data_IF_091838310116
#
_entry.id   IF_091838310116
#
_cell.length_a   1.000
_cell.length_b   1.000
_cell.length_c   1.000
_cell.angle_alpha   90.00
_cell.angle_beta   90.00
_cell.angle_gamma   90.00
#
_symmetry.space_group_name_H-M   'P 1'
#
loop_
_entity.id
_entity.type
_entity.pdbx_description
1 polymer ?
#
# COMPACT_ATOMS: atom_id res chain seq x y z
N UNK A 1 -56.58 5.90 27.83
CA UNK A 1 -54.99 5.98 28.36
C UNK A 1 -54.70 4.57 27.73
N UNK A 2 -54.64 4.23 26.61
CA UNK A 2 -54.16 3.04 25.72
C UNK A 2 -53.31 3.66 24.21
N UNK A 3 -52.19 3.44 24.72
CA UNK A 3 -51.23 3.53 23.32
C UNK A 3 -49.89 3.73 23.69
N UNK A 4 -49.60 3.10 24.65
CA UNK A 4 -47.43 3.68 25.05
C UNK A 4 -47.24 2.11 25.17
N UNK A 5 -47.85 1.13 24.91
CA UNK A 5 -46.90 -0.48 25.35
C UNK A 5 -46.61 -0.91 23.88
N UNK A 6 -47.17 -0.70 23.03
CA UNK A 6 -46.52 -1.56 21.49
C UNK A 6 -45.46 -1.31 20.68
N UNK A 7 -44.92 0.20 21.39
CA UNK A 7 -43.53 0.74 20.74
C UNK A 7 -42.02 0.06 21.29
N UNK A 8 -42.08 -0.64 22.27
CA UNK A 8 -41.01 -1.02 22.69
C UNK A 8 -40.78 -2.41 22.46
N UNK A 9 -41.82 -3.11 21.66
CA UNK A 9 -41.07 -4.97 21.70
C UNK A 9 -40.76 -4.81 20.06
N UNK A 10 -41.13 -3.69 19.12
CA UNK A 10 -40.09 -4.29 18.10
C UNK A 10 -38.83 -4.24 17.85
N UNK A 11 -37.33 -4.08 18.51
CA UNK A 11 -35.99 -3.26 18.58
C UNK A 11 -35.50 -4.86 18.94
N UNK A 12 -35.75 -6.06 19.86
CA UNK A 12 -35.60 -7.06 20.47
C UNK A 12 -35.08 -8.10 20.08
N UNK A 13 -36.05 -8.92 18.96
CA UNK A 13 -35.79 -10.38 18.64
C UNK A 13 -36.22 -10.29 17.05
N UNK A 14 -36.05 -9.35 16.35
CA UNK A 14 -36.03 -9.76 14.67
C UNK A 14 -34.93 -10.27 14.25
N UNK A 15 -33.70 -10.72 14.53
CA UNK A 15 -32.87 -10.78 14.22
C UNK A 15 -31.96 -12.25 15.39
N UNK A 16 -32.72 -13.01 14.98
CA UNK A 16 -31.85 -14.36 15.97
C UNK A 16 -30.61 -14.87 15.82
N UNK A 17 -29.35 -15.04 16.59
CA UNK A 17 -28.06 -14.88 16.21
C UNK A 17 -28.03 -16.08 15.26
N UNK A 18 -28.03 -15.85 14.00
CA UNK A 18 -28.05 -17.30 12.93
C UNK A 18 -27.87 -16.58 11.55
N UNK A 19 -27.60 -15.24 11.29
CA UNK A 19 -27.01 -14.58 9.95
C UNK A 19 -25.82 -14.73 10.58
N UNK A 20 -24.99 -15.62 9.57
CA UNK A 20 -23.71 -15.40 9.16
C UNK A 20 -23.23 -14.03 8.77
N UNK A 21 -22.91 -13.33 9.68
CA UNK A 21 -21.90 -12.41 9.09
C UNK A 21 -21.01 -12.59 7.76
N UNK A 22 -21.33 -12.61 6.50
CA UNK A 22 -20.87 -12.77 5.61
C UNK A 22 -21.94 -13.64 4.45
N UNK A 23 -21.38 -13.41 3.03
CA UNK A 23 -22.09 -13.11 1.51
C UNK A 23 -22.73 -14.53 1.44
N UNK A 24 -22.90 -15.38 2.70
CA UNK A 24 -23.55 -16.80 2.67
C UNK A 24 -25.19 -16.63 2.74
N UNK A 25 -25.55 -15.68 2.79
CA UNK A 25 -27.10 -15.85 3.11
C UNK A 25 -27.93 -15.08 2.30
N UNK A 26 -27.23 -14.84 0.72
CA UNK A 26 -28.13 -14.45 -0.75
C UNK A 26 -28.01 -15.30 -1.85
N UNK A 27 -29.45 -16.12 -1.87
CA UNK A 27 -29.12 -17.41 -3.02
C UNK A 27 -29.43 -16.37 -4.28
N UNK A 28 -29.72 -15.05 -4.66
CA UNK A 28 -29.17 -14.45 -5.52
C UNK A 28 -28.28 -13.77 -5.41
N UNK A 29 -26.86 -13.90 -5.77
CA UNK A 29 -25.42 -12.61 -6.04
C UNK A 29 -25.86 -12.09 -6.89
N UNK A 30 -26.27 -10.87 -7.00
CA UNK A 30 -26.30 -9.89 -7.93
C UNK A 30 -25.12 -9.17 -8.89
N UNK A 31 -23.95 -10.20 -7.97
CA UNK A 31 -22.24 -9.78 -8.33
C UNK A 31 -21.46 -11.29 -8.34
N UNK A 32 -21.02 -11.93 -9.39
CA UNK A 32 -19.88 -12.91 -9.63
C UNK A 32 -19.02 -12.54 -9.53
N UNK A 33 -18.04 -12.70 -8.90
CA UNK A 33 -16.56 -12.49 -8.52
C UNK A 33 -16.12 -12.86 -9.82
N UNK A 34 -15.13 -12.67 -10.35
CA UNK A 34 -14.41 -12.73 -11.38
C UNK A 34 -13.37 -13.57 -11.03
N UNK A 35 -13.06 -14.50 -11.71
CA UNK A 35 -12.52 -15.82 -11.60
C UNK A 35 -10.86 -15.45 -11.23
N UNK A 36 -9.78 -16.74 -10.39
CA UNK A 36 -8.54 -16.33 -9.80
C UNK A 36 -8.05 -15.87 -11.14
N UNK A 37 -6.78 -14.86 -10.83
CA UNK A 37 -6.10 -14.12 -12.13
C UNK A 37 -5.39 -15.61 -12.31
N UNK A 38 -5.06 -16.56 -13.85
CA UNK A 38 -4.05 -16.99 -13.94
C UNK A 38 -2.80 -16.79 -13.44
N UNK A 39 -1.53 -17.74 -12.72
CA UNK A 39 -0.42 -17.34 -12.27
C UNK A 39 0.34 -16.58 -12.92
N UNK A 40 0.22 -17.74 -14.66
CA UNK A 40 1.26 -17.44 -15.69
C UNK A 40 0.46 -17.11 -16.97
N UNK A 41 0.42 -15.71 -17.64
CA UNK A 41 -0.23 -15.47 -18.96
C UNK A 41 0.27 -15.03 -19.61
N UNK A 42 1.09 -15.13 -21.01
CA UNK A 42 2.11 -15.74 -21.89
C UNK A 42 1.59 -14.32 -22.60
N UNK A 43 0.38 -14.65 -23.08
CA UNK A 43 -0.17 -13.28 -23.67
C UNK A 43 0.05 -11.54 -23.32
N UNK A 44 0.25 -11.61 -21.78
CA UNK A 44 0.58 -10.19 -21.40
C UNK A 44 1.62 -9.56 -21.52
N UNK A 45 2.78 -9.95 -22.14
CA UNK A 45 4.18 -9.58 -22.57
C UNK A 45 4.06 -9.34 -24.29
N UNK A 46 2.90 -9.79 -25.01
CA UNK A 46 2.63 -9.00 -26.08
C UNK A 46 1.68 -8.16 -26.33
N UNK A 47 1.27 -7.47 -25.29
CA UNK A 47 0.36 -6.63 -24.59
C UNK A 47 0.90 -5.38 -24.46
N UNK A 48 0.47 -4.26 -24.99
CA UNK A 48 1.01 -2.78 -25.28
C UNK A 48 0.61 -2.19 -24.17
N UNK A 49 -1.14 -2.69 -23.82
CA UNK A 49 -1.43 -1.84 -22.16
C UNK A 49 -0.97 -2.93 -20.67
N UNK A 50 0.26 -3.41 -21.17
CA UNK A 50 0.99 -4.69 -20.27
C UNK A 50 2.31 -3.57 -20.05
N UNK A 51 2.70 -3.00 -21.15
CA UNK A 51 3.87 -1.86 -21.02
C UNK A 51 3.50 -0.53 -20.21
N UNK A 52 2.70 -0.13 -20.79
CA UNK A 52 1.91 0.97 -20.30
C UNK A 52 1.47 0.98 -18.72
N UNK A 53 1.06 0.29 -18.59
CA UNK A 53 0.94 0.04 -17.02
C UNK A 53 2.17 -0.15 -16.47
N UNK A 54 3.12 -1.09 -16.67
CA UNK A 54 4.53 -0.66 -16.30
C UNK A 54 5.12 0.83 -16.24
N UNK A 55 4.70 1.37 -17.35
CA UNK A 55 5.41 2.80 -17.32
C UNK A 55 4.78 3.71 -16.42
N UNK A 56 3.31 3.50 -16.13
CA UNK A 56 2.76 4.23 -15.08
C UNK A 56 3.52 3.78 -13.53
N UNK A 57 2.99 2.75 -13.28
CA UNK A 57 3.92 2.43 -11.69
C UNK A 57 5.24 3.24 -12.05
N UNK A 58 5.84 3.02 -12.84
CA UNK A 58 7.42 3.77 -13.19
C UNK A 58 7.91 5.25 -12.60
N UNK A 59 6.56 6.20 -13.42
CA UNK A 59 6.31 7.49 -13.31
C UNK A 59 5.52 7.90 -11.87
N UNK A 60 4.88 6.86 -11.86
CA UNK A 60 3.86 7.78 -10.41
C UNK A 60 4.90 7.17 -9.12
N UNK A 61 6.15 6.29 -9.44
CA UNK A 61 6.71 5.89 -8.33
C UNK A 61 8.14 6.80 -8.43
N UNK A 62 8.05 6.92 -9.43
CA UNK A 62 9.19 8.46 -9.59
C UNK A 62 8.92 9.29 -8.58
N UNK A 63 7.50 10.00 -9.26
CA UNK A 63 6.80 11.37 -8.87
C UNK A 63 6.81 11.29 -7.09
N UNK A 64 6.06 10.17 -6.47
CA UNK A 64 6.10 9.56 -5.46
C UNK A 64 7.41 9.72 -4.96
N UNK A 65 8.74 9.50 -4.68
CA UNK A 65 9.77 9.80 -3.99
C UNK A 65 10.22 10.92 -4.88
N UNK A 66 10.37 11.42 -5.53
CA UNK A 66 10.64 13.01 -6.04
C UNK A 66 9.68 14.00 -4.88
N UNK A 67 8.61 14.38 -4.98
CA UNK A 67 7.80 15.13 -4.10
C UNK A 67 8.03 14.22 -2.51
N UNK A 68 8.08 13.66 -2.03
CA UNK A 68 8.44 12.73 -0.67
C UNK A 68 9.77 13.07 -0.14
N UNK A 69 10.52 12.53 -0.61
CA UNK A 69 11.93 12.84 -0.78
C UNK A 69 12.44 14.59 -0.40
N UNK A 70 11.85 15.06 -1.30
CA UNK A 70 12.07 16.12 -1.32
C UNK A 70 11.84 17.38 -0.27
N UNK A 71 10.24 16.81 0.33
CA UNK A 71 9.96 17.61 1.49
C UNK A 71 10.72 17.00 2.43
N UNK A 72 10.57 15.94 2.71
CA UNK A 72 11.94 15.46 4.00
C UNK A 72 13.02 16.57 3.98
N UNK A 73 13.48 16.27 2.68
CA UNK A 73 14.57 17.44 3.33
C UNK A 73 14.77 18.86 3.14
N UNK A 74 13.67 19.65 2.42
CA UNK A 74 13.02 20.69 2.66
C UNK A 74 12.79 21.10 4.37
N UNK A 75 12.25 19.87 5.31
CA UNK A 75 11.81 20.11 6.60
C UNK A 75 12.96 19.93 7.28
N UNK A 76 13.79 18.93 7.14
CA UNK A 76 15.25 19.00 7.75
C UNK A 76 16.54 19.83 7.30
N UNK A 77 16.15 20.86 5.84
CA UNK A 77 16.84 22.24 6.28
C UNK A 77 16.57 23.63 6.48
N UNK A 78 15.06 23.29 7.18
CA UNK A 78 14.72 24.64 7.45
C UNK A 78 14.77 24.87 9.15
N UNK A 79 14.43 25.65 9.71
CA UNK A 79 14.69 26.17 10.99
C UNK A 79 13.28 25.30 12.17
N UNK A 80 13.58 24.96 13.03
CA UNK A 80 12.34 24.68 13.78
C UNK A 80 11.01 26.01 14.10
N UNK A 81 9.75 24.94 13.37
CA UNK A 81 8.45 25.84 13.28
C UNK A 81 8.56 26.92 11.80
N UNK A 82 9.35 26.31 10.86
CA UNK A 82 9.52 27.59 9.91
C UNK A 82 9.27 26.42 8.84
N UNK A 83 9.08 25.23 8.51
CA UNK A 83 8.77 24.45 7.51
C UNK A 83 7.35 23.70 7.66
N UNK A 84 6.97 23.00 7.21
CA UNK A 84 5.55 21.73 6.94
C UNK A 84 5.69 21.25 8.10
N UNK A 85 6.75 20.85 8.79
CA UNK A 85 6.89 20.07 9.94
C UNK A 85 6.81 18.37 9.61
N UNK A 86 6.49 17.49 10.55
CA UNK A 86 6.72 16.16 10.37
C UNK A 86 4.95 15.95 9.38
N UNK A 87 4.27 16.41 10.16
CA UNK A 87 2.82 16.13 9.74
C UNK A 87 2.71 16.88 8.35
N UNK A 88 3.38 17.55 7.54
CA UNK A 88 3.59 18.27 5.96
C UNK A 88 4.38 16.76 5.45
N UNK A 89 5.54 16.29 6.03
CA UNK A 89 6.06 15.05 5.82
C UNK A 89 4.87 14.13 5.57
N UNK A 90 4.24 13.59 6.88
CA UNK A 90 3.34 12.29 6.49
C UNK A 90 2.17 12.91 5.50
N UNK A 91 1.48 14.14 5.16
CA UNK A 91 1.12 14.74 4.41
C UNK A 91 1.26 14.76 3.22
N UNK A 92 2.75 14.44 2.83
CA UNK A 92 3.44 14.52 0.95
C UNK A 92 3.39 12.85 0.80
N UNK A 93 4.01 12.48 1.67
CA UNK A 93 3.54 10.43 1.92
C UNK A 93 2.18 10.36 1.22
N UNK A 94 1.08 10.56 2.56
CA UNK A 94 -0.48 9.76 2.17
C UNK A 94 -0.95 11.01 1.14
N UNK A 95 -0.59 11.75 0.88
CA UNK A 95 -1.66 13.13 -0.13
C UNK A 95 -0.55 12.26 -2.12
N UNK A 96 0.50 11.98 -1.98
CA UNK A 96 1.14 11.91 -3.24
C UNK A 96 0.18 10.14 -3.59
N UNK A 97 -0.10 9.28 -2.71
CA UNK A 97 -0.20 7.97 -2.63
C UNK A 97 -1.64 8.13 -3.49
N UNK A 98 -2.81 9.28 -2.43
CA UNK A 98 -3.92 9.45 -2.82
C UNK A 98 -4.23 9.92 -4.65
N UNK A 99 -3.50 11.14 -4.84
CA UNK A 99 -2.69 11.69 -6.34
C UNK A 99 -2.81 10.61 -7.51
N UNK A 100 -1.55 10.15 -6.87
CA UNK A 100 -0.85 9.32 -7.60
C UNK A 100 -1.83 7.40 -8.08
N UNK A 101 -2.48 7.14 -7.24
CA UNK A 101 -3.29 6.21 -7.15
C UNK A 101 -4.74 6.51 -7.87
N UNK A 102 -5.47 8.01 -7.90
CA UNK A 102 -5.97 8.25 -8.65
C UNK A 102 -6.30 8.22 -10.19
N UNK A 103 -4.65 9.05 -10.53
CA UNK A 103 -3.91 8.90 -11.49
C UNK A 103 -3.99 7.72 -12.15
N UNK A 104 -3.41 6.46 -11.67
CA UNK A 104 -2.90 5.01 -12.39
C UNK A 104 -4.00 4.31 -12.26
N UNK A 105 -4.98 4.07 -11.39
CA UNK A 105 -5.84 2.97 -10.98
C UNK A 105 -6.54 2.45 -12.36
N UNK A 106 -6.95 3.06 -13.02
CA UNK A 106 -7.21 2.81 -14.51
C UNK A 106 -6.46 2.17 -15.25
N UNK A 107 -5.26 2.60 -15.28
CA UNK A 107 -4.15 2.18 -16.31
C UNK A 107 -3.37 0.43 -15.68
N UNK A 108 -3.09 1.20 -14.51
CA UNK A 108 -1.86 -0.22 -13.96
C UNK A 108 -2.93 -0.62 -12.41
N UNK A 109 -3.63 -0.20 -12.24
CA UNK A 109 -4.40 -0.65 -10.88
C UNK A 109 -3.98 0.37 -9.60
N UNK A 110 -2.72 1.28 -9.98
CA UNK A 110 -2.36 1.99 -9.18
C UNK A 110 -1.72 1.62 -7.86
N UNK A 111 -0.69 0.81 -7.71
CA UNK A 111 -0.35 -0.29 -6.81
C UNK A 111 1.14 1.02 -6.52
N UNK A 112 2.02 1.26 -6.97
CA UNK A 112 3.18 1.98 -6.79
C UNK A 112 3.94 1.60 -5.40
N UNK A 113 3.73 0.30 -4.89
CA UNK A 113 4.70 -0.24 -4.07
C UNK A 113 4.30 -1.75 -3.95
N UNK A 114 5.71 -2.36 -3.76
CA UNK A 114 5.84 -3.87 -3.95
C UNK A 114 4.99 -4.73 -2.92
N UNK A 115 4.80 -3.99 -1.83
CA UNK A 115 4.23 -4.68 -1.13
C UNK A 115 2.59 -5.16 -1.42
N UNK A 116 1.78 -3.83 -1.78
CA UNK A 116 0.62 -3.45 -2.50
C UNK A 116 0.33 -4.19 -3.58
N UNK A 117 1.44 -4.76 -4.33
CA UNK A 117 1.51 -5.99 -5.52
C UNK A 117 1.40 -7.40 -5.36
N UNK A 118 2.47 -7.65 -4.29
CA UNK A 118 2.81 -8.72 -3.47
C UNK A 118 1.51 -9.46 -2.84
N UNK A 119 0.28 -8.46 -2.17
CA UNK A 119 -0.66 -8.66 -1.42
C UNK A 119 -1.88 -9.47 -2.73
N UNK A 120 -2.17 -8.09 -3.74
CA UNK A 120 -3.15 -8.37 -4.72
C UNK A 120 -2.20 -9.91 -5.41
N UNK A 121 -0.79 -10.31 -5.82
CA UNK A 121 -0.89 -11.73 -6.03
C UNK A 121 -1.13 -12.27 -5.29
N UNK A 122 -1.37 -12.90 -3.74
CA UNK A 122 -1.40 -13.51 -3.38
C UNK A 122 -3.09 -13.70 -3.23
N UNK A 123 -3.93 -13.02 -3.21
CA UNK A 123 -5.37 -12.53 -3.75
C UNK A 123 -5.46 -13.00 -5.07
N UNK A 124 -4.47 -13.65 -5.61
CA UNK A 124 -5.32 -14.09 -7.04
C UNK A 124 -5.84 -12.78 -7.92
N UNK A 125 -5.54 -11.46 -8.16
CA UNK A 125 -5.70 -10.15 -8.57
C UNK A 125 -5.32 -9.98 -9.17
N UNK A 126 -3.73 -10.65 -9.66
CA UNK A 126 -3.03 -10.42 -10.52
C UNK A 126 -1.64 -11.67 -11.08
N UNK A 127 -1.71 -11.78 -12.06
CA UNK A 127 -0.21 -12.56 -12.64
C UNK A 127 0.57 -12.63 -11.70
N UNK A 128 1.55 -13.54 -11.63
CA UNK A 128 3.30 -13.44 -11.25
C UNK A 128 4.25 -12.75 -12.67
N UNK A 129 4.15 -12.53 -13.51
CA UNK A 129 4.66 -12.15 -14.59
C UNK A 129 4.39 -10.63 -14.52
N UNK A 130 3.10 -9.97 -14.34
CA UNK A 130 2.26 -8.76 -13.91
C UNK A 130 3.23 -8.02 -12.70
N UNK A 131 2.92 -9.29 -11.67
CA UNK A 131 3.31 -8.83 -10.49
C UNK A 131 4.95 -8.54 -10.39
N UNK A 132 6.16 -9.24 -11.06
CA UNK A 132 7.24 -9.12 -11.12
C UNK A 132 7.90 -7.81 -11.82
N UNK A 133 7.31 -7.77 -12.84
CA UNK A 133 7.49 -6.85 -14.20
C UNK A 133 7.16 -5.33 -13.38
N UNK A 134 5.83 -4.99 -12.57
CA UNK A 134 5.42 -3.88 -11.59
C UNK A 134 6.75 -3.66 -10.37
N UNK A 135 7.36 -4.94 -9.69
CA UNK A 135 8.02 -4.35 -8.25
C UNK A 135 9.73 -3.95 -8.70
N UNK A 136 9.65 -4.74 -10.31
CA UNK A 136 11.15 -3.94 -11.00
C UNK A 136 10.77 -2.48 -11.16
N UNK A 137 9.58 -1.98 -12.35
CA UNK A 137 9.18 -0.78 -12.83
C UNK A 137 8.81 0.12 -11.70
N UNK A 138 8.30 -0.08 -10.43
CA UNK A 138 8.49 0.22 -9.07
C UNK A 138 9.96 1.18 -8.57
N UNK A 139 10.76 0.02 -8.31
CA UNK A 139 12.06 -0.19 -7.70
C UNK A 139 12.79 0.97 -8.59
N UNK A 140 12.70 1.02 -9.92
CA UNK A 140 13.62 1.64 -11.01
C UNK A 140 12.93 3.09 -10.77
N UNK A 141 11.67 3.49 -10.95
CA UNK A 141 11.13 4.70 -10.57
C UNK A 141 11.80 5.04 -9.24
N UNK A 142 11.62 4.62 -8.25
CA UNK A 142 11.97 4.78 -6.85
C UNK A 142 13.66 5.80 -6.84
N UNK A 143 14.46 4.83 -7.42
CA UNK A 143 15.42 5.31 -7.45
C UNK A 143 16.08 6.44 -8.40
N UNK A 144 15.14 6.57 -9.56
CA UNK A 144 15.38 7.50 -10.10
C UNK A 144 14.61 9.03 -9.47
N UNK A 145 13.44 8.94 -8.75
CA UNK A 145 13.16 10.08 -8.05
C UNK A 145 13.62 10.24 -7.01
N UNK A 146 14.62 9.20 -6.21
CA UNK A 146 15.19 9.66 -5.26
C UNK A 146 16.84 10.51 -6.11
N UNK A 147 17.28 10.30 -7.07
CA UNK A 147 18.68 10.78 -7.72
C UNK A 147 18.65 12.05 -7.85
N UNK A 148 17.03 12.41 -8.47
CA UNK A 148 16.64 13.66 -8.74
C UNK A 148 16.79 14.65 -7.83
N UNK A 149 16.21 14.28 -6.87
CA UNK A 149 16.00 14.68 -5.10
C UNK A 149 17.81 15.20 -4.68
N UNK A 150 18.65 14.27 -5.00
CA UNK A 150 19.80 14.30 -4.33
C UNK A 150 20.98 15.46 -5.41
N UNK A 151 20.46 15.63 -6.82
CA UNK A 151 21.25 16.33 -7.95
C UNK A 151 20.55 18.09 -7.23
N UNK A 152 19.33 18.31 -6.67
CA UNK A 152 18.91 19.32 -6.32
C UNK A 152 19.69 19.77 -4.96
N UNK A 153 19.81 18.73 -4.34
CA UNK A 153 20.32 19.11 -3.23
C UNK A 153 21.63 19.37 -2.45
N UNK A 154 22.13 19.28 -3.58
CA UNK A 154 23.66 18.88 -3.44
C UNK A 154 24.05 17.44 -2.75
N UNK A 155 25.12 17.20 -3.29
CA UNK A 155 25.35 15.46 -1.93
C UNK A 155 25.79 15.81 -0.54
N UNK A 156 26.30 16.73 -0.47
CA UNK A 156 26.57 17.45 0.99
C UNK A 156 25.37 17.17 1.90
N UNK A 157 24.88 17.85 1.48
CA UNK A 157 23.27 18.29 2.04
C UNK A 157 22.51 16.59 2.17
N UNK A 158 21.96 16.42 1.05
CA UNK A 158 21.48 15.09 1.00
C UNK A 158 21.84 14.38 2.25
N UNK A 159 23.77 13.68 1.87
CA UNK A 159 24.09 12.71 2.83
C UNK A 159 23.66 13.24 4.46
N UNK A 160 23.72 14.43 4.79
CA UNK A 160 23.65 14.85 6.02
C UNK A 160 21.99 14.85 6.60
N UNK A 161 21.26 14.95 5.96
CA UNK A 161 20.30 14.62 6.22
C UNK A 161 19.47 13.13 5.85
N UNK A 162 20.73 12.32 5.54
CA UNK A 162 20.66 10.87 5.97
C UNK A 162 19.52 10.36 4.41
N UNK A 163 19.29 11.55 3.35
CA UNK A 163 19.00 11.12 2.23
C UNK A 163 17.30 10.64 1.70
N UNK A 164 16.52 10.60 2.86
CA UNK A 164 15.53 9.95 3.43
C UNK A 164 15.26 8.51 3.59
N UNK A 165 16.42 7.82 3.46
CA UNK A 165 16.50 6.87 3.82
C UNK A 165 15.86 5.75 4.88
N UNK A 166 15.46 4.86 5.01
CA UNK A 166 14.83 4.22 6.42
C UNK A 166 15.85 3.36 7.04
N UNK A 167 15.41 3.24 8.01
CA UNK A 167 16.42 2.93 9.34
C UNK A 167 15.72 2.40 10.48
N UNK A 168 16.12 2.24 11.24
CA UNK A 168 15.79 2.03 13.27
C UNK A 168 16.69 3.26 13.86
N UNK A 169 15.33 4.15 13.88
CA UNK A 169 15.91 5.42 14.86
C UNK A 169 16.62 4.90 16.18
N UNK A 170 17.58 5.73 17.10
CA UNK A 170 18.08 5.36 17.77
C UNK A 170 17.21 5.36 19.37
N UNK A 171 17.45 4.38 19.59
CA UNK A 171 15.97 3.95 20.97
C UNK A 171 15.15 3.10 20.57
N UNK A 172 14.90 2.48 19.38
CA UNK A 172 14.42 1.16 19.28
C UNK A 172 15.25 0.34 18.70
N UNK A 173 14.74 -1.08 19.03
CA UNK A 173 15.21 -2.65 18.69
C UNK A 173 15.30 -2.55 17.14
N UNK A 174 15.72 -3.13 16.46
CA UNK A 174 15.33 -3.70 15.26
C UNK A 174 14.02 -4.81 15.26
N UNK A 175 13.71 -5.39 16.11
CA UNK A 175 12.25 -5.88 16.58
C UNK A 175 11.11 -4.98 16.63
N UNK A 176 11.52 -3.89 16.88
CA UNK A 176 10.43 -2.88 17.36
C UNK A 176 10.03 -1.76 15.91
N UNK A 177 11.05 -2.13 15.16
CA UNK A 177 11.34 -1.42 13.42
C UNK A 177 10.44 -2.48 12.59
N UNK A 178 10.64 -3.60 12.62
CA UNK A 178 10.53 -5.13 11.88
C UNK A 178 8.53 -5.08 12.36
N UNK A 179 8.41 -4.77 13.98
CA UNK A 179 6.87 -4.69 14.45
C UNK A 179 6.06 -3.24 13.87
N UNK A 180 6.73 -2.29 13.56
CA UNK A 180 6.37 -1.23 13.32
C UNK A 180 6.19 -1.59 11.71
N UNK A 181 6.67 -2.12 11.24
CA UNK A 181 6.80 -2.13 9.28
C UNK A 181 5.54 -3.31 9.23
N UNK A 182 5.43 -4.28 9.90
CA UNK A 182 4.60 -5.52 9.40
C UNK A 182 3.01 -4.64 9.96
N UNK A 183 2.57 -4.14 10.65
CA UNK A 183 1.52 -3.64 11.80
C UNK A 183 1.41 -2.51 10.74
N UNK A 184 2.62 -1.78 10.32
CA UNK A 184 1.48 -0.37 9.22
C UNK A 184 1.51 -0.59 7.93
N UNK A 185 1.96 -1.79 7.59
CA UNK A 185 2.29 -2.47 5.93
C UNK A 185 0.69 -3.21 6.46
N UNK A 186 0.40 -4.10 7.12
CA UNK A 186 -1.01 -4.78 7.25
C UNK A 186 -2.09 -3.28 7.30
N UNK A 187 -1.86 -2.47 7.91
CA UNK A 187 -2.77 -1.44 7.53
C UNK A 187 -3.17 -0.72 6.18
N UNK A 188 -2.31 -0.69 5.69
CA UNK A 188 -2.05 -0.46 4.10
C UNK A 188 -2.91 -1.45 3.39
N UNK A 189 -2.21 -2.12 3.35
CA UNK A 189 -2.76 -3.59 2.16
C UNK A 189 -4.13 -4.31 2.16
N UNK A 190 -4.56 -3.77 4.07
CA UNK A 190 -6.13 -4.14 4.47
C UNK A 190 -6.61 -3.33 3.75
N UNK A 191 -6.56 -1.86 4.03
CA UNK A 191 -7.13 -0.80 3.35
C UNK A 191 -7.51 -1.09 1.79
N UNK A 192 -6.24 -1.39 1.08
CA UNK A 192 -6.16 -1.77 -0.21
C UNK A 192 -7.52 -2.77 -0.86
N UNK A 193 -7.24 -3.67 0.06
CA UNK A 193 -8.21 -4.92 -0.31
C UNK A 193 -10.07 -4.10 -0.32
N UNK A 194 -10.10 -3.57 0.45
CA UNK A 194 -11.60 -2.68 1.32
C UNK A 194 -11.72 -1.54 0.48
N UNK A 195 -10.54 -1.29 -0.19
CA UNK A 195 -10.96 0.07 -1.14
C UNK A 195 -10.71 -0.91 -2.84
N UNK A 196 -10.95 -1.94 -3.21
CA UNK A 196 -10.87 -2.56 -3.96
C UNK A 196 -12.77 -2.28 -4.31
N UNK A 197 -12.62 -2.33 -5.68
CA UNK A 197 -13.71 -1.96 -6.97
C UNK A 197 -13.76 -3.46 -7.30
N UNK A 198 -15.33 -4.25 -6.75
CA UNK A 198 -15.41 -5.86 -7.08
C UNK A 198 -15.62 -5.51 -8.72
N UNK A 199 -17.10 -4.73 -9.21
CA UNK A 199 -16.88 -4.48 -11.05
C UNK A 199 -15.79 -4.08 -11.12
N UNK A 200 -14.86 -3.09 -11.47
CA UNK A 200 -14.51 -2.54 -12.24
C UNK A 200 -12.73 -2.92 -12.21
N UNK A 201 -12.11 -2.97 -12.92
CA UNK A 201 -10.79 -3.62 -13.70
C UNK A 201 -10.26 -2.58 -14.19
N UNK A 202 -8.86 -2.35 -14.01
CA UNK A 202 -7.99 -1.50 -14.61
C UNK A 202 -7.71 -2.18 -16.36
N UNK A 203 -7.64 -0.74 -17.08
CA UNK A 203 -7.80 -1.44 -18.62
C UNK A 203 -7.48 -2.67 -19.36
N UNK A 204 -7.82 -3.26 -19.97
CA UNK A 204 -7.06 -4.48 -20.76
C UNK A 204 -7.00 -5.66 -19.57
N UNK A 205 -6.82 -5.55 -18.30
CA UNK A 205 -6.63 -6.55 -17.54
C UNK A 205 -7.66 -6.93 -16.46
N UNK A 206 -7.51 -8.29 -15.27
CA UNK A 206 -7.96 -8.15 -14.31
C UNK A 206 -8.07 -7.55 -13.35
N UNK A 207 -7.17 -6.49 -12.95
CA UNK A 207 -6.41 -6.22 -11.61
C UNK A 207 -7.67 -5.00 -11.23
N UNK A 208 -8.01 -5.01 -10.18
CA UNK A 208 -9.68 -4.12 -9.68
C UNK A 208 -8.63 -2.73 -9.31
N UNK A 209 -9.97 -1.80 -10.13
CA UNK A 209 -9.56 -0.32 -9.49
C UNK A 209 -9.67 0.05 -7.98
N UNK A 210 -8.85 0.48 -7.45
CA UNK A 210 -8.92 1.31 -6.08
C UNK A 210 -9.11 2.53 -6.01
N UNK A 211 -9.95 2.53 -4.87
CA UNK A 211 -10.70 4.19 -4.25
C UNK A 211 -9.14 4.26 -4.00
N UNK A 212 -8.93 5.35 -4.24
CA UNK A 212 -7.70 6.25 -3.88
C UNK A 212 -7.54 6.68 -2.39
N UNK A 213 -8.75 7.58 -2.06
CA UNK A 213 -8.64 8.24 -0.81
C UNK A 213 -8.70 7.19 0.59
N UNK A 214 -9.34 6.36 0.90
CA UNK A 214 -8.81 5.68 2.13
C UNK A 214 -7.42 5.33 2.21
N UNK A 215 -6.80 4.90 0.61
CA UNK A 215 -5.37 4.22 0.35
C UNK A 215 -4.82 5.36 1.39
N UNK A 216 -4.71 6.63 0.70
CA UNK A 216 -3.70 7.86 0.69
C UNK A 216 -3.81 8.16 2.47
N UNK A 217 -4.64 7.98 2.90
CA UNK A 217 -5.37 8.40 4.21
C UNK A 217 -4.43 7.17 5.24
N UNK A 218 -4.88 6.04 4.80
CA UNK A 218 -4.09 4.71 5.71
C UNK A 218 -2.62 4.92 5.47
N UNK A 219 -1.73 5.57 4.46
CA UNK A 219 -0.35 6.17 4.15
C UNK A 219 0.19 7.06 5.81
N UNK A 220 -1.06 8.19 5.37
CA UNK A 220 -0.98 9.20 5.69
C UNK A 220 -0.58 8.97 7.48
N UNK A 221 -1.83 8.11 8.15
CA UNK A 221 -1.92 7.81 9.25
C UNK A 221 -0.98 6.99 9.68
N UNK A 222 -0.63 6.11 8.84
CA UNK A 222 0.85 5.24 9.36
C UNK A 222 2.24 5.74 9.21
N UNK A 223 2.24 7.09 9.04
CA UNK A 223 3.79 7.50 8.64
C UNK A 223 3.02 8.46 9.89
N UNK A 224 2.07 9.09 10.63
CA UNK A 224 2.09 10.08 11.56
C UNK A 224 2.57 8.84 12.97
N UNK A 225 2.28 7.93 12.63
CA UNK A 225 2.63 7.04 13.73
C UNK A 225 4.31 6.12 13.71
N UNK A 226 4.85 5.95 12.84
CA UNK A 226 6.02 5.03 12.28
C UNK A 226 6.56 6.07 12.19
N UNK A 227 7.36 7.09 11.93
CA UNK A 227 8.31 8.14 11.33
C UNK A 227 9.13 8.22 12.72
N UNK A 228 8.94 8.34 14.07
CA UNK A 228 9.72 8.57 15.01
C UNK A 228 10.75 6.75 15.03
N UNK A 229 10.04 5.58 14.63
CA UNK A 229 10.95 4.17 14.50
C UNK A 229 11.45 4.52 13.42
N UNK A 230 11.01 4.51 12.60
CA UNK A 230 11.96 4.11 11.32
C UNK A 230 12.39 5.00 9.73
N UNK A 231 11.32 6.41 10.03
CA UNK A 231 11.26 7.23 8.90
C UNK A 231 9.96 6.93 7.90
N UNK A 232 9.14 5.67 8.75
CA UNK A 232 7.86 5.12 7.81
C UNK A 232 8.54 4.12 6.49
N UNK A 233 8.26 2.79 6.40
CA UNK A 233 9.12 2.26 4.83
C UNK A 233 7.92 2.02 4.35
N UNK A 234 7.12 0.87 4.87
CA UNK A 234 5.79 0.10 4.32
C UNK A 234 5.55 -0.30 2.62
N UNK A 235 6.67 0.48 2.10
CA UNK A 235 7.15 -0.11 0.83
C UNK A 235 8.28 -0.08 0.08
N UNK A 236 8.78 -1.44 -0.09
CA UNK A 236 10.19 -1.99 -0.26
C UNK A 236 10.97 -1.21 -1.47
N UNK A 237 10.15 -0.60 -2.48
CA UNK A 237 10.38 0.39 -3.57
C UNK A 237 11.17 1.42 -3.25
N UNK A 238 10.21 2.74 -2.63
CA UNK A 238 10.60 3.75 -1.24
C UNK A 238 11.68 3.42 -1.02
N UNK A 239 11.98 2.34 0.38
CA UNK A 239 12.86 2.22 1.11
C UNK A 239 14.51 1.51 0.23
N UNK A 240 13.94 1.06 -0.72
CA UNK A 240 15.21 0.51 -1.61
C UNK A 240 15.95 2.08 -2.47
N UNK A 241 14.73 2.39 -3.00
CA UNK A 241 15.23 3.65 -3.95
C UNK A 241 16.53 4.66 -3.13
N UNK A 242 15.79 4.96 -1.83
CA UNK A 242 16.20 5.77 -0.99
C UNK A 242 18.21 5.46 -0.71
N UNK A 243 17.74 3.93 -0.10
CA UNK A 243 18.89 3.07 0.39
C UNK A 243 20.15 3.09 -0.80
N UNK A 244 19.78 3.23 -2.05
CA UNK A 244 20.89 2.96 -3.15
C UNK A 244 20.88 4.65 -3.39
N UNK A 245 20.68 5.63 -3.11
CA UNK A 245 21.09 6.90 -3.67
C UNK A 245 21.80 7.39 -2.28
N UNK A 246 21.24 7.13 -1.04
CA UNK A 246 21.92 7.69 0.34
C UNK A 246 23.53 6.74 0.39
N UNK A 247 23.29 5.34 -0.19
CA UNK A 247 24.54 4.62 0.23
C UNK A 247 25.31 4.97 0.84
N UNK A 248 24.76 4.36 2.38
CA UNK A 248 25.21 4.51 3.49
C UNK A 248 24.93 2.91 4.49
N UNK A 249 26.24 2.31 5.17
CA UNK A 249 25.74 1.52 6.15
C UNK A 249 24.48 1.27 6.78
N UNK A 250 24.53 2.17 7.33
CA UNK A 250 23.23 2.30 8.54
C UNK A 250 21.91 2.31 7.51
N UNK A 251 22.06 2.52 6.35
CA UNK A 251 20.54 2.30 5.63
C UNK A 251 20.69 0.74 4.78
N UNK A 252 21.83 0.52 4.45
CA UNK A 252 21.90 -1.02 3.74
C UNK A 252 21.70 -2.17 5.48
N UNK A 253 22.08 -1.93 6.59
CA UNK A 253 22.21 -2.50 7.82
C UNK A 253 20.89 -3.67 8.14
N UNK A 254 19.68 -2.38 8.09
CA UNK A 254 18.39 -1.91 8.11
C UNK A 254 17.95 -2.69 7.18
N UNK A 255 18.40 -2.64 5.49
CA UNK A 255 17.60 -2.61 4.52
C UNK A 255 16.14 -3.51 4.55
N UNK A 256 17.05 -5.16 5.34
CA UNK A 256 16.11 -6.23 5.17
C UNK A 256 14.88 -6.39 6.18
N UNK A 257 14.82 -5.40 6.95
CA UNK A 257 13.37 -4.89 8.00
C UNK A 257 12.09 -4.68 6.44
N UNK A 258 12.72 -3.57 5.90
CA UNK A 258 11.76 -2.85 4.80
C UNK A 258 11.29 -3.40 3.75
N UNK A 259 11.62 -4.98 3.69
CA UNK A 259 11.28 -6.09 2.95
C UNK A 259 10.43 -7.09 3.19
N UNK A 260 11.34 -7.45 4.46
CA UNK A 260 10.60 -8.59 5.08
C UNK A 260 9.12 -7.92 5.70
N UNK A 261 9.21 -7.05 6.73
CA UNK A 261 8.54 -6.33 6.91
C UNK A 261 6.80 -6.71 5.96
N UNK A 262 7.39 -5.46 5.23
CA UNK A 262 5.97 -5.01 4.39
C UNK A 262 5.43 -6.09 3.97
N UNK A 263 6.39 -7.41 3.24
CA UNK A 263 5.68 -8.34 3.00
C UNK A 263 4.90 -9.05 3.50
N UNK A 264 5.50 -9.59 4.79
CA UNK A 264 4.66 -10.13 6.04
C UNK A 264 3.33 -9.36 6.38
N UNK A 265 3.48 -7.90 6.72
CA UNK A 265 2.08 -7.35 6.95
C UNK A 265 1.35 -7.58 5.41
N UNK A 266 1.67 -7.37 4.24
CA UNK A 266 0.54 -7.66 3.09
C UNK A 266 0.10 -9.39 3.21
N UNK A 267 1.09 -10.05 3.50
CA UNK A 267 0.54 -11.40 3.46
C UNK A 267 -0.38 -11.61 4.01
N UNK A 268 -0.40 -11.26 5.68
CA UNK A 268 -1.65 -11.05 6.71
C UNK A 268 -2.59 -10.18 6.33
N UNK A 269 -2.18 -9.31 5.88
CA UNK A 269 -3.92 -8.23 5.52
C UNK A 269 -4.47 -9.19 3.90
N UNK A 270 -3.81 -9.99 3.38
CA UNK A 270 -4.34 -10.56 2.22
C UNK A 270 -5.10 -11.80 3.05
N UNK A 271 -3.96 -12.73 3.66
CA UNK A 271 -5.06 -13.88 4.90
C UNK A 271 -6.41 -13.23 5.18
N UNK A 272 -6.23 -12.52 6.03
CA UNK A 272 -7.42 -11.78 6.81
C UNK A 272 -8.24 -11.33 6.21
N UNK A 273 -8.22 -10.77 4.65
CA UNK A 273 -9.34 -10.45 4.10
C UNK A 273 -9.89 -11.65 3.22
N UNK A 274 -9.37 -12.14 2.86
CA UNK A 274 -10.00 -13.65 2.11
C UNK A 274 -10.04 -15.01 2.64
N UNK A 275 -9.70 -14.69 3.89
CA UNK A 275 -9.96 -16.52 4.55
C UNK A 275 -11.35 -15.41 5.90
N UNK A 276 -10.67 -14.67 6.31
CA UNK A 276 -11.55 -14.11 7.92
C UNK A 276 -12.91 -13.34 7.31
N UNK A 277 -12.78 -11.97 6.55
CA UNK A 277 -13.74 -11.17 6.28
C UNK A 277 -14.76 -11.75 4.61
N UNK A 278 -13.93 -12.12 3.74
CA UNK A 278 -14.37 -13.08 2.67
C UNK A 278 -15.37 -14.46 2.57
N UNK A 279 -14.59 -15.16 3.77
CA UNK A 279 -15.12 -16.71 3.93
C UNK A 279 -14.90 -17.63 2.98
N UNK A 280 -14.31 -17.77 2.21
CA UNK A 280 -14.13 -18.46 1.00
C UNK A 280 -14.48 -19.90 1.71
N UNK A 281 -15.91 -20.62 1.35
CA UNK A 281 -16.86 -21.76 2.21
C UNK A 281 -15.94 -22.65 2.12
N UNK A 282 -15.34 -22.86 2.82
CA UNK A 282 -14.49 -24.25 3.13
C UNK A 282 -16.13 -25.27 2.39
N UNK A 283 -15.55 -26.23 1.62
CA UNK A 283 -16.13 -27.22 1.23
C UNK A 283 -15.87 -28.50 2.11
N UNK A 284 -17.04 -28.32 3.33
CA UNK A 284 -17.26 -29.58 3.92
C UNK A 284 -17.13 -30.41 3.22
N UNK A 285 -16.67 -31.44 2.45
CA UNK A 285 -16.66 -32.80 2.38
C UNK A 285 -17.52 -33.54 2.42
N UNK A 286 -18.27 -33.55 1.67
CA UNK A 286 -19.86 -33.96 2.72
C UNK A 286 -20.02 -35.55 1.83
#
# INVERSE_FOLDING_TARGET
>A
MEGKEEDVKLGANRYGERQPLGTAAQTDKDYKEPPPAPLFEPGELSSWSFYRAGIAEFVATFLFLYISILTVMGVGKSEKCKSVGIQGIAWAFGGMIFALVYCTAGISGGHINPAVTFGLLLARKLSLTRALFYIIMQCLGAICGAGVVKGFEKSYNFERLNGGANFVNHGYTKGDGLGAEIVGTFVLVYTVFSATDAKRSARDSHVPILAPLPIGFAVFLVHLATIPITGTGINPARSLGAAIIFNRDRAWDDQWIFWVGPFIGAALAAMYHQIVIRAIPFKTRA
#
